data_IF_606660743806
#
_entry.id   IF_606660743806
#
_cell.length_a   1.000
_cell.length_b   1.000
_cell.length_c   1.000
_cell.angle_alpha   90.00
_cell.angle_beta   90.00
_cell.angle_gamma   90.00
#
_symmetry.space_group_name_H-M   'P 1'
#
loop_
_entity.id
_entity.type
_entity.pdbx_description
1 polymer ?
#
# COMPACT_ATOMS: atom_id res chain seq x y z
N UNK A 1 2.48 26.75 -32.70
CA UNK A 1 2.43 25.27 -31.55
C UNK A 1 1.09 25.96 -30.71
N UNK A 2 0.36 25.15 -30.36
CA UNK A 2 -0.64 25.25 -28.98
C UNK A 2 -0.70 23.53 -28.42
N UNK A 3 -0.65 23.80 -26.85
CA UNK A 3 -1.29 22.46 -26.19
C UNK A 3 -2.27 22.56 -25.84
N UNK A 4 -3.42 20.88 -26.48
CA UNK A 4 -4.24 21.47 -25.80
C UNK A 4 -4.76 19.87 -25.08
N UNK A 5 -5.11 19.84 -23.70
CA UNK A 5 -5.09 18.88 -22.61
C UNK A 5 -5.97 18.12 -22.52
N UNK A 6 -7.32 18.78 -23.26
CA UNK A 6 -9.05 18.38 -23.57
C UNK A 6 -9.02 18.28 -24.72
N UNK A 7 -10.20 17.21 -25.35
CA UNK A 7 -11.22 17.69 -26.26
C UNK A 7 -11.51 18.91 -26.58
N UNK A 8 -12.10 19.52 -25.42
CA UNK A 8 -12.61 20.93 -25.64
C UNK A 8 -11.91 21.96 -26.04
N UNK A 9 -10.65 22.01 -25.97
CA UNK A 9 -9.37 22.80 -26.03
C UNK A 9 -8.98 22.55 -27.03
N UNK A 10 -8.81 21.17 -27.60
CA UNK A 10 -8.52 20.85 -29.02
C UNK A 10 -10.01 21.91 -30.13
N UNK A 11 -10.97 21.87 -29.40
CA UNK A 11 -11.90 22.31 -30.55
C UNK A 11 -12.07 24.10 -30.50
N UNK A 12 -11.70 24.56 -29.41
CA UNK A 12 -11.11 25.73 -29.46
C UNK A 12 -10.03 25.94 -30.06
N UNK A 13 -9.04 25.67 -30.14
CA UNK A 13 -7.70 25.90 -30.91
C UNK A 13 -7.51 24.94 -32.03
N UNK A 14 -8.32 24.33 -32.64
CA UNK A 14 -7.69 24.04 -33.76
C UNK A 14 -9.13 24.39 -35.15
N UNK A 15 -8.97 24.46 -36.69
CA UNK A 15 -9.95 25.12 -37.46
C UNK A 15 -8.95 24.04 -38.82
N UNK A 16 -9.79 24.25 -39.86
CA UNK A 16 -9.41 23.91 -40.93
C UNK A 16 -7.88 24.17 -41.76
N UNK A 17 -7.78 24.95 -41.06
CA UNK A 17 -5.99 25.63 -41.30
C UNK A 17 -4.94 25.04 -40.31
N UNK A 18 -5.02 23.83 -39.73
CA UNK A 18 -4.61 23.18 -38.64
C UNK A 18 -4.15 22.00 -38.88
N UNK A 19 -3.10 21.47 -38.41
CA UNK A 19 -2.83 19.90 -38.02
C UNK A 19 -2.93 19.58 -36.46
N UNK A 20 -3.49 18.79 -36.49
CA UNK A 20 -3.33 18.03 -34.68
C UNK A 20 -3.02 16.87 -35.05
N UNK A 21 -2.09 16.86 -33.67
CA UNK A 21 -1.02 15.86 -33.69
C UNK A 21 -1.76 14.73 -32.54
N UNK A 22 -1.98 13.46 -32.53
CA UNK A 22 -2.47 12.87 -31.67
C UNK A 22 -1.42 11.37 -31.00
N UNK A 23 -1.47 11.60 -29.91
CA UNK A 23 -0.54 10.08 -29.43
C UNK A 23 -1.47 9.63 -28.13
N UNK A 24 -1.77 8.53 -28.45
CA UNK A 24 -2.81 7.70 -27.44
C UNK A 24 -2.42 6.44 -27.24
N UNK A 25 -0.93 6.50 -26.90
CA UNK A 25 -0.61 4.51 -26.35
C UNK A 25 -1.06 4.21 -25.37
N UNK A 26 -1.82 4.75 -24.46
CA UNK A 26 -2.67 4.54 -23.10
C UNK A 26 -4.22 4.32 -24.24
N UNK A 27 -4.67 4.26 -24.91
CA UNK A 27 -5.98 3.94 -25.80
C UNK A 27 -7.03 4.52 -24.86
N UNK A 28 -6.98 5.71 -25.19
CA UNK A 28 -7.85 6.55 -23.84
C UNK A 28 -8.95 7.27 -24.69
N UNK A 29 -8.79 7.43 -26.24
CA UNK A 29 -9.87 7.81 -27.07
C UNK A 29 -10.84 6.77 -27.56
N UNK A 30 -11.77 6.91 -27.68
CA UNK A 30 -13.10 6.51 -28.51
C UNK A 30 -13.15 6.58 -29.73
N UNK A 31 -13.95 5.77 -30.57
CA UNK A 31 -13.66 5.94 -31.99
C UNK A 31 -14.56 7.22 -32.41
N UNK A 32 -15.65 7.81 -31.41
CA UNK A 32 -16.24 8.83 -31.35
C UNK A 32 -15.41 10.17 -31.43
N UNK A 33 -14.59 10.13 -30.07
CA UNK A 33 -13.52 11.59 -30.26
C UNK A 33 -12.57 11.49 -31.45
N UNK A 34 -12.09 10.01 -31.80
CA UNK A 34 -11.19 9.99 -33.40
C UNK A 34 -11.97 10.96 -34.18
N UNK A 35 -12.98 10.42 -34.34
CA UNK A 35 -14.21 10.89 -35.70
C UNK A 35 -13.88 12.47 -35.59
N UNK A 36 -14.14 12.86 -34.33
CA UNK A 36 -14.46 14.25 -33.99
C UNK A 36 -12.69 15.01 -34.42
N UNK A 37 -12.26 14.60 -34.15
CA UNK A 37 -10.78 14.77 -34.00
C UNK A 37 -10.19 15.29 -35.68
N UNK A 38 -10.78 14.27 -35.95
CA UNK A 38 -10.34 14.49 -37.82
C UNK A 38 -11.13 15.07 -38.33
N UNK A 39 -12.18 16.06 -38.04
CA UNK A 39 -13.43 16.80 -38.44
C UNK A 39 -13.32 18.00 -37.96
N UNK A 40 -12.57 18.84 -37.04
CA UNK A 40 -12.26 19.65 -36.31
C UNK A 40 -10.51 20.42 -37.11
N UNK A 41 -10.23 19.48 -38.00
CA UNK A 41 -8.76 20.17 -38.71
C UNK A 41 -8.38 19.96 -39.99
N UNK A 42 -7.93 20.25 -41.07
CA UNK A 42 -7.74 19.72 -41.87
C UNK A 42 -6.07 18.56 -42.48
N UNK A 43 -5.49 18.57 -41.14
CA UNK A 43 -5.06 17.06 -40.69
C UNK A 43 -4.71 16.45 -39.69
N UNK A 44 -5.12 15.10 -39.71
CA UNK A 44 -4.77 14.30 -38.36
C UNK A 44 -3.25 13.99 -38.91
N UNK A 45 -2.57 13.69 -37.71
CA UNK A 45 -1.56 12.95 -37.47
C UNK A 45 -1.68 11.99 -36.13
N UNK A 46 -1.70 10.83 -36.42
CA UNK A 46 -2.22 9.94 -35.43
C UNK A 46 -0.90 9.07 -35.42
N UNK A 47 0.31 9.33 -34.29
CA UNK A 47 1.29 8.31 -34.01
C UNK A 47 1.00 7.24 -33.40
N UNK A 48 1.75 5.87 -33.59
CA UNK A 48 1.38 4.73 -33.07
C UNK A 48 0.39 4.54 -33.17
N UNK A 49 -0.88 4.10 -34.02
CA UNK A 49 -2.44 4.06 -33.60
C UNK A 49 -3.31 2.87 -33.49
N UNK A 50 -3.31 2.77 -32.31
CA UNK A 50 -3.99 1.44 -31.59
C UNK A 50 -5.41 0.61 -32.78
N UNK A 51 -5.34 -0.09 -31.95
CA UNK A 51 -6.67 -0.85 -32.68
C UNK A 51 -7.96 0.33 -33.11
N UNK A 52 -8.76 0.84 -31.98
CA UNK A 52 -9.80 1.93 -32.14
C UNK A 52 -9.59 3.19 -33.05
N UNK A 53 -8.14 3.65 -33.20
CA UNK A 53 -7.74 4.75 -34.13
C UNK A 53 -7.48 4.00 -35.68
N UNK A 54 -7.89 2.86 -35.81
CA UNK A 54 -7.09 1.94 -37.21
C UNK A 54 -8.46 1.85 -37.69
N UNK A 55 -9.44 1.34 -36.44
CA UNK A 55 -10.91 0.98 -37.03
C UNK A 55 -11.57 1.87 -37.75
N UNK A 56 -11.51 3.00 -37.06
CA UNK A 56 -12.45 4.43 -36.91
C UNK A 56 -11.74 5.50 -38.10
N UNK A 57 -10.54 5.59 -38.17
CA UNK A 57 -9.65 6.46 -39.15
C UNK A 57 -9.55 5.89 -40.50
N UNK A 58 -9.43 4.70 -40.53
CA UNK A 58 -8.59 4.17 -41.63
C UNK A 58 -9.02 2.24 -41.42
N UNK A 59 -10.22 2.25 -42.04
CA UNK A 59 -11.00 1.11 -42.26
C UNK A 59 -10.23 0.24 -43.29
N UNK A 60 -9.99 -0.99 -42.91
CA UNK A 60 -9.21 -1.83 -43.89
C UNK A 60 -7.38 -1.69 -43.83
N UNK A 61 -6.81 -0.94 -43.11
CA UNK A 61 -5.50 -0.91 -42.42
C UNK A 61 -5.64 -1.51 -41.37
N UNK A 62 -4.03 -2.48 -41.17
CA UNK A 62 -3.84 -3.30 -40.29
C UNK A 62 -2.60 -3.45 -39.94
N UNK A 63 -2.31 -3.88 -38.68
CA UNK A 63 -0.88 -3.86 -38.23
C UNK A 63 0.00 -5.12 -38.37
N UNK A 64 0.88 -4.75 -39.18
CA UNK A 64 1.94 -5.43 -40.21
C UNK A 64 3.44 -6.14 -39.60
N UNK A 65 3.58 -5.46 -37.81
CA UNK A 65 4.40 -6.02 -37.20
C UNK A 65 5.29 -4.83 -37.10
N UNK A 66 6.71 -4.74 -36.47
CA UNK A 66 7.61 -3.50 -36.08
C UNK A 66 8.58 -3.66 -37.46
N UNK A 67 8.98 -1.90 -37.20
CA UNK A 67 9.85 -1.69 -38.12
C UNK A 67 11.51 -2.55 -38.20
N UNK A 68 12.13 -3.33 -39.03
CA UNK A 68 13.13 -4.19 -39.07
C UNK A 68 14.41 -3.12 -39.20
N UNK A 69 14.33 -1.76 -40.25
CA UNK A 69 15.08 -1.14 -40.27
C UNK A 69 14.98 0.31 -41.20
N UNK A 70 15.97 0.95 -41.68
CA UNK A 70 15.78 2.02 -42.66
C UNK A 70 15.40 1.54 -43.83
N UNK A 71 14.43 2.13 -44.67
CA UNK A 71 13.64 2.49 -45.70
C UNK A 71 13.43 3.72 -46.36
N UNK A 72 13.08 3.53 -47.75
CA UNK A 72 13.14 4.63 -48.78
C UNK A 72 11.49 4.57 -48.99
N UNK A 73 10.90 6.03 -49.22
CA UNK A 73 9.70 6.38 -49.24
C UNK A 73 8.50 5.87 -50.10
N UNK A 74 9.39 5.49 -51.38
CA UNK A 74 8.67 4.50 -52.08
C UNK A 74 6.83 4.76 -52.66
N UNK A 75 6.34 6.18 -52.13
CA UNK A 75 5.12 6.65 -52.45
C UNK A 75 5.09 8.07 -52.56
N UNK A 76 4.36 8.68 -53.34
CA UNK A 76 3.84 10.41 -53.83
C UNK A 76 3.44 11.01 -52.88
N UNK A 77 3.40 10.82 -51.55
CA UNK A 77 2.85 11.44 -50.29
C UNK A 77 4.19 12.28 -50.06
N UNK A 78 4.29 13.99 -50.13
CA UNK A 78 5.04 14.65 -50.33
C UNK A 78 6.16 14.57 -49.04
N UNK A 79 5.50 14.71 -47.73
CA UNK A 79 5.96 14.50 -46.29
C UNK A 79 7.28 13.47 -46.73
N UNK A 80 6.71 12.31 -47.23
CA UNK A 80 7.90 11.24 -46.94
C UNK A 80 8.42 11.19 -48.54
N UNK A 81 8.46 12.11 -49.40
CA UNK A 81 9.47 12.50 -50.63
C UNK A 81 10.81 12.95 -49.71
N UNK A 82 9.76 13.94 -49.51
CA UNK A 82 10.96 15.32 -49.15
C UNK A 82 12.19 14.87 -47.68
N UNK A 83 11.24 13.31 -46.79
CA UNK A 83 12.08 12.40 -46.11
C UNK A 83 13.22 11.88 -47.16
N UNK A 84 12.50 11.20 -48.16
CA UNK A 84 13.58 10.46 -48.76
C UNK A 84 13.98 9.03 -48.23
N UNK A 85 14.21 8.80 -46.82
CA UNK A 85 14.54 7.64 -46.89
C UNK A 85 14.23 8.10 -44.48
N UNK A 86 14.37 7.16 -44.06
CA UNK A 86 14.01 6.96 -42.59
C UNK A 86 14.58 5.82 -41.88
N UNK A 87 14.61 6.05 -40.65
CA UNK A 87 14.91 4.55 -40.10
C UNK A 87 13.70 4.75 -38.16
N UNK A 88 12.95 3.95 -39.10
CA UNK A 88 11.82 3.99 -37.91
C UNK A 88 11.98 3.10 -36.49
N UNK A 89 13.02 2.41 -36.23
CA UNK A 89 13.11 1.62 -35.45
C UNK A 89 13.22 2.27 -34.19
N UNK A 90 12.61 1.17 -32.78
CA UNK A 90 12.22 2.33 -31.66
C UNK A 90 14.13 2.49 -30.87
N UNK A 91 14.09 3.31 -30.03
CA UNK A 91 15.59 4.19 -29.69
C UNK A 91 15.34 4.11 -28.17
N UNK A 92 16.46 3.60 -27.41
CA UNK A 92 16.85 3.80 -26.26
C UNK A 92 15.37 4.62 -25.20
N UNK A 93 15.24 5.48 -25.27
CA UNK A 93 14.09 5.93 -24.83
C UNK A 93 12.48 5.77 -25.50
N UNK A 94 12.50 4.80 -26.07
CA UNK A 94 11.24 4.63 -27.13
C UNK A 94 10.72 3.16 -26.34
N UNK A 95 11.91 2.19 -26.48
CA UNK A 95 12.04 0.60 -26.32
C UNK A 95 10.84 0.53 -25.30
N UNK A 96 10.67 1.10 -24.10
CA UNK A 96 9.80 0.63 -23.12
C UNK A 96 8.16 1.70 -22.72
N UNK A 97 8.36 2.68 -23.80
CA UNK A 97 7.20 3.84 -23.57
C UNK A 97 6.19 3.59 -25.06
N UNK A 98 6.90 3.35 -26.07
CA UNK A 98 6.27 3.22 -27.54
C UNK A 98 6.08 1.91 -27.87
N UNK A 99 5.34 1.86 -28.52
CA UNK A 99 4.96 0.81 -29.67
C UNK A 99 5.02 0.52 -31.19
N UNK A 100 6.31 0.43 -31.59
CA UNK A 100 6.06 0.73 -33.07
C UNK A 100 5.78 -0.19 -33.67
N UNK A 101 5.22 0.27 -35.15
CA UNK A 101 4.33 -0.76 -35.59
C UNK A 101 4.03 -0.20 -37.02
N UNK A 102 4.41 -0.80 -38.23
CA UNK A 102 3.92 -0.97 -39.52
C UNK A 102 2.39 -1.76 -39.82
N UNK A 103 2.08 -0.89 -41.26
CA UNK A 103 0.88 -1.01 -41.46
C UNK A 103 0.68 -2.03 -42.72
N UNK A 104 -0.22 -3.01 -42.94
CA UNK A 104 -0.88 -3.61 -44.35
C UNK A 104 -2.16 -2.73 -44.44
N UNK A 105 -2.04 -2.78 -45.71
CA UNK A 105 -3.75 -2.36 -46.18
C UNK A 105 -4.74 -3.05 -47.32
N UNK A 106 -5.56 -3.11 -46.95
CA UNK A 106 -6.45 -3.78 -48.38
C UNK A 106 -7.73 -2.82 -48.82
N UNK A 107 -7.05 -1.33 -48.39
CA UNK A 107 -7.98 -0.62 -49.22
C UNK A 107 -7.21 0.65 -49.71
N UNK A 108 -7.47 1.53 -50.48
CA UNK A 108 -7.08 1.97 -51.18
C UNK A 108 -6.63 3.30 -50.32
N UNK A 109 -5.63 3.51 -49.89
CA UNK A 109 -4.80 3.88 -49.15
C UNK A 109 -3.13 4.26 -49.67
N UNK A 110 -2.85 5.51 -48.89
CA UNK A 110 -1.26 5.45 -49.54
C UNK A 110 -0.49 5.17 -48.34
N UNK A 111 0.50 3.90 -48.75
CA UNK A 111 1.19 3.05 -47.90
C UNK A 111 2.72 3.84 -48.18
N UNK A 112 3.51 4.39 -47.45
CA UNK A 112 4.76 4.81 -47.47
C UNK A 112 5.88 3.70 -46.51
N UNK A 113 6.98 3.84 -47.18
CA UNK A 113 8.54 3.49 -46.80
C UNK A 113 7.96 1.81 -46.21
N UNK A 114 8.00 1.28 -47.02
CA UNK A 114 7.54 -0.30 -47.15
C UNK A 114 8.54 -1.03 -47.07
N UNK A 115 8.49 -1.80 -45.68
CA UNK A 115 9.78 -2.90 -45.74
C UNK A 115 9.04 -4.19 -45.74
N UNK A 116 9.26 -5.01 -45.97
CA UNK A 116 8.67 -6.66 -45.32
C UNK A 116 7.21 -6.85 -45.81
N UNK A 117 6.70 -6.26 -46.24
CA UNK A 117 4.74 -5.85 -46.50
C UNK A 117 4.40 -4.80 -45.86
N UNK A 118 4.92 -4.23 -44.70
CA UNK A 118 4.17 -2.96 -43.61
C UNK A 118 4.69 -1.77 -44.16
N UNK A 119 4.15 -0.89 -44.17
CA UNK A 119 4.39 0.55 -44.54
C UNK A 119 4.60 1.98 -43.07
N UNK A 120 5.69 2.26 -42.77
CA UNK A 120 5.59 2.85 -41.53
C UNK A 120 4.61 4.40 -41.52
N UNK A 121 4.34 4.69 -42.75
CA UNK A 121 3.41 6.01 -42.84
C UNK A 121 2.11 5.35 -43.48
N UNK A 122 0.78 5.68 -43.37
CA UNK A 122 -0.08 5.18 -43.83
C UNK A 122 -0.58 7.07 -44.30
N UNK A 123 -1.02 7.14 -45.27
CA UNK A 123 -1.78 8.45 -45.53
C UNK A 123 -3.11 7.85 -46.14
N UNK A 124 -4.60 8.34 -45.61
CA UNK A 124 -5.66 8.44 -46.09
C UNK A 124 -6.79 9.48 -46.19
N UNK A 125 -7.81 9.88 -46.68
CA UNK A 125 -8.65 10.82 -46.61
C UNK A 125 -10.03 10.22 -45.73
N UNK A 126 -10.41 11.03 -44.71
CA UNK A 126 -11.97 10.85 -44.50
C UNK A 126 -12.65 12.34 -43.91
N UNK A 127 -13.60 11.91 -44.99
CA UNK A 127 -14.77 13.42 -45.37
C UNK A 127 -13.71 13.95 -45.45
N UNK A 128 -12.98 14.14 -46.75
CA UNK A 128 -11.91 15.01 -47.16
C UNK A 128 -11.05 15.67 -46.54
N UNK A 129 -11.07 15.34 -44.99
CA UNK A 129 -9.52 15.73 -44.42
C UNK A 129 -8.86 14.58 -43.97
N UNK A 130 -7.78 15.25 -44.33
CA UNK A 130 -6.14 13.88 -44.20
C UNK A 130 -6.03 13.13 -43.01
N UNK A 131 -6.12 12.14 -42.82
CA UNK A 131 -5.30 11.61 -42.07
C UNK A 131 -4.05 11.01 -42.38
N UNK A 132 -3.24 10.92 -41.50
CA UNK A 132 -1.61 10.43 -41.85
C UNK A 132 -1.78 9.73 -39.92
N UNK A 133 -1.29 8.32 -39.87
CA UNK A 133 -0.69 7.40 -39.35
C UNK A 133 0.47 6.98 -39.39
N UNK A 134 0.93 7.61 -38.43
CA UNK A 134 2.46 7.33 -38.56
C UNK A 134 2.99 6.27 -37.54
N UNK A 135 3.71 5.17 -38.13
CA UNK A 135 3.87 4.31 -36.96
C UNK A 135 4.85 3.92 -35.98
N UNK A 136 5.85 5.02 -35.62
CA UNK A 136 6.34 5.00 -34.70
C UNK A 136 7.07 6.47 -34.32
N UNK A 137 6.60 6.44 -32.97
CA UNK A 137 7.16 7.63 -31.91
C UNK A 137 8.55 8.08 -32.20
N UNK A 138 9.33 7.37 -32.57
CA UNK A 138 10.89 7.32 -32.14
C UNK A 138 11.52 8.39 -33.64
N UNK A 139 10.36 8.35 -34.26
CA UNK A 139 10.86 9.29 -35.51
C UNK A 139 10.75 10.59 -35.27
N UNK A 140 9.95 11.38 -33.89
CA UNK A 140 9.79 12.59 -33.86
C UNK A 140 10.32 12.51 -32.33
N UNK A 141 11.01 11.77 -31.77
CA UNK A 141 11.66 11.83 -30.42
C UNK A 141 13.24 12.24 -30.34
N UNK A 142 14.23 13.23 -29.54
CA UNK A 142 14.74 13.77 -29.66
C UNK A 142 15.87 12.46 -29.95
N UNK A 143 15.85 11.47 -29.81
CA UNK A 143 17.38 10.36 -30.05
C UNK A 143 16.79 9.54 -31.09
N UNK A 144 15.60 10.14 -31.65
CA UNK A 144 15.28 9.48 -32.67
C UNK A 144 15.30 10.69 -34.52
N UNK A 145 15.16 11.43 -33.50
CA UNK A 145 14.76 13.00 -34.77
C UNK A 145 15.84 12.82 -36.32
N UNK A 146 17.10 12.34 -35.30
CA UNK A 146 18.52 12.65 -36.36
C UNK A 146 18.75 11.71 -37.29
N UNK A 147 18.09 10.50 -36.98
CA UNK A 147 18.19 9.56 -38.19
C UNK A 147 17.45 9.89 -39.63
N UNK A 148 18.43 9.31 -40.42
CA UNK A 148 18.56 9.68 -41.96
C UNK A 148 17.70 10.99 -41.96
N UNK A 149 16.00 10.84 -42.75
CA UNK A 149 15.05 11.68 -42.84
C UNK A 149 13.96 12.04 -42.19
N UNK A 150 14.21 11.46 -41.11
CA UNK A 150 13.34 11.09 -39.51
C UNK A 150 12.98 13.16 -39.70
N UNK A 151 13.37 13.89 -39.18
CA UNK A 151 13.02 15.71 -38.95
C UNK A 151 12.47 16.15 -40.21
N UNK A 152 12.90 15.63 -41.19
CA UNK A 152 12.33 15.98 -42.38
C UNK A 152 10.64 15.59 -42.70
N UNK A 153 10.34 14.25 -41.97
CA UNK A 153 9.55 13.81 -42.34
C UNK A 153 8.74 14.20 -41.22
N UNK A 154 9.07 14.32 -40.06
CA UNK A 154 8.26 15.08 -38.56
C UNK A 154 7.76 16.90 -39.23
N UNK A 155 8.56 17.37 -39.83
CA UNK A 155 8.80 18.91 -40.35
C UNK A 155 7.69 18.95 -41.29
N UNK A 156 7.47 18.10 -42.86
CA UNK A 156 6.56 18.19 -43.07
C UNK A 156 5.45 17.24 -43.05
N UNK A 157 5.25 16.79 -42.22
CA UNK A 157 3.82 15.97 -41.60
C UNK A 157 3.03 16.94 -40.17
N UNK A 158 3.95 17.65 -39.12
CA UNK A 158 3.39 18.72 -38.88
C UNK A 158 3.41 20.33 -39.28
N UNK A 159 4.32 20.39 -39.86
CA UNK A 159 4.41 21.52 -39.99
C UNK A 159 3.62 22.14 -41.75
N UNK A 160 2.54 20.72 -42.23
CA UNK A 160 1.99 21.47 -43.37
C UNK A 160 0.97 22.73 -43.08
N UNK A 161 0.73 22.76 -41.72
CA UNK A 161 -0.48 24.02 -41.51
C UNK A 161 0.21 25.28 -40.92
N UNK A 162 -0.71 25.95 -40.70
CA UNK A 162 0.22 27.14 -39.83
C UNK A 162 0.22 27.05 -37.87
N UNK A 163 -1.24 26.39 -38.28
CA UNK A 163 -1.38 25.96 -36.39
C UNK A 163 -1.19 24.34 -36.41
N UNK A 164 -0.19 24.18 -35.56
CA UNK A 164 -0.24 22.73 -34.98
C UNK A 164 -0.91 22.80 -33.86
N UNK A 165 -1.44 21.40 -33.20
CA UNK A 165 -2.43 21.30 -31.92
C UNK A 165 -2.01 20.00 -31.42
N UNK A 166 -1.22 19.97 -30.14
CA UNK A 166 -0.86 18.51 -29.78
C UNK A 166 -1.83 18.67 -28.95
N UNK A 167 -2.44 17.41 -28.72
CA UNK A 167 -3.35 16.31 -28.10
C UNK A 167 -3.20 15.39 -27.47
N UNK A 168 -2.94 15.66 -26.16
CA UNK A 168 -1.82 14.45 -24.68
C UNK A 168 -3.40 13.78 -24.54
N UNK A 169 -3.94 12.86 -24.99
CA UNK A 169 -5.09 12.01 -24.78
C UNK A 169 -4.83 11.68 -23.20
N UNK A 170 -5.45 12.34 -21.92
CA UNK A 170 -5.48 12.15 -20.72
C UNK A 170 -6.30 11.30 -20.12
N UNK A 171 -5.99 10.39 -18.73
CA UNK A 171 -7.16 9.87 -18.11
C UNK A 171 -8.75 10.16 -18.39
N UNK A 172 -8.73 11.87 -17.76
CA UNK A 172 -9.66 12.94 -17.96
C UNK A 172 -10.92 12.34 -19.87
N UNK A 173 -9.99 11.85 -20.71
CA UNK A 173 -10.55 11.28 -21.88
C UNK A 173 -11.41 10.21 -22.30
N UNK A 174 -11.12 9.63 -21.31
CA UNK A 174 -11.27 8.15 -20.87
C UNK A 174 -12.97 8.60 -21.09
N UNK A 175 -13.90 7.56 -21.35
CA UNK A 175 -15.66 7.59 -21.19
C UNK A 175 -15.06 7.37 -19.28
N UNK A 176 -16.13 8.09 -18.87
CA UNK A 176 -16.92 8.19 -17.41
C UNK A 176 -17.71 7.55 -18.00
N UNK A 177 -17.03 5.72 -17.91
CA UNK A 177 -18.36 5.18 -17.44
C UNK A 177 -18.64 5.28 -16.02
N UNK A 178 -19.76 5.86 -15.28
CA UNK A 178 -19.93 5.73 -13.91
C UNK A 178 -19.53 5.32 -13.05
N UNK A 179 -19.42 4.98 -11.89
CA UNK A 179 -18.78 3.83 -11.20
C UNK A 179 -19.77 2.28 -11.70
N UNK A 180 -19.10 1.10 -12.27
CA UNK A 180 -19.87 -0.10 -12.63
C UNK A 180 -20.63 -0.30 -11.55
N UNK A 181 -22.24 -0.65 -11.93
CA UNK A 181 -22.71 -0.91 -10.76
C UNK A 181 -21.89 -2.13 -10.00
N UNK A 182 -22.38 -2.72 -8.52
CA UNK A 182 -21.88 -3.84 -7.80
C UNK A 182 -21.86 -5.30 -8.70
N UNK A 183 -23.40 -5.00 -9.61
CA UNK A 183 -23.66 -6.32 -10.46
C UNK A 183 -22.73 -6.53 -11.46
N UNK A 184 -22.31 -5.68 -11.89
CA UNK A 184 -21.40 -5.87 -12.93
C UNK A 184 -19.41 -6.02 -12.93
N UNK A 185 -19.46 -6.01 -11.30
CA UNK A 185 -18.15 -6.13 -10.72
C UNK A 185 -18.29 -7.42 -9.67
N UNK A 186 -19.41 -8.03 -9.89
CA UNK A 186 -19.63 -9.40 -9.13
C UNK A 186 -19.90 -10.54 -10.67
N UNK A 187 -18.36 -11.47 -10.39
CA UNK A 187 -18.70 -13.12 -10.95
C UNK A 187 -20.28 -13.42 -10.62
N UNK A 188 -20.97 -13.71 -11.46
CA UNK A 188 -22.11 -14.07 -11.45
C UNK A 188 -21.82 -15.50 -10.42
N UNK A 189 -21.05 -16.16 -9.88
CA UNK A 189 -20.96 -17.03 -8.27
C UNK A 189 -21.69 -16.78 -6.90
N UNK A 190 -20.91 -15.32 -7.05
CA UNK A 190 -20.95 -14.15 -5.84
C UNK A 190 -22.32 -14.11 -5.31
N UNK A 191 -23.74 -14.12 -6.26
CA UNK A 191 -24.92 -14.17 -5.90
C UNK A 191 -25.34 -15.46 -5.37
N UNK A 192 -25.16 -16.56 -5.52
CA UNK A 192 -25.78 -17.82 -5.11
C UNK A 192 -24.61 -17.92 -4.12
N UNK A 193 -23.49 -17.50 -3.99
CA UNK A 193 -22.70 -18.08 -2.49
C UNK A 193 -22.80 -16.92 -1.58
N UNK A 194 -23.42 -15.76 -1.70
CA UNK A 194 -23.81 -14.79 -0.86
C UNK A 194 -25.12 -15.64 -0.22
N UNK A 195 -26.28 -15.94 -1.02
CA UNK A 195 -27.09 -16.29 -0.45
C UNK A 195 -27.39 -18.06 -0.30
N UNK A 196 -26.57 -18.82 -0.11
CA UNK A 196 -25.76 -19.80 0.50
C UNK A 196 -25.29 -19.61 2.00
N UNK A 197 -24.82 -18.53 1.81
CA UNK A 197 -24.14 -18.40 2.94
C UNK A 197 -25.22 -17.64 4.16
N UNK A 198 -26.06 -17.06 3.86
CA UNK A 198 -27.57 -16.25 4.43
C UNK A 198 -28.25 -17.70 4.73
N UNK A 199 -28.71 -18.63 4.05
CA UNK A 199 -29.44 -19.63 4.43
C UNK A 199 -28.36 -20.77 5.36
N UNK A 200 -27.12 -20.89 5.44
CA UNK A 200 -26.55 -21.03 6.10
C UNK A 200 -26.36 -20.39 7.64
N UNK A 201 -26.89 -19.44 7.73
CA UNK A 201 -26.91 -18.46 8.78
C UNK A 201 -27.68 -18.99 9.71
N UNK A 202 -28.82 -18.65 8.69
CA UNK A 202 -30.62 -19.05 8.93
C UNK A 202 -30.26 -20.55 9.70
N UNK A 203 -29.69 -21.62 9.00
CA UNK A 203 -30.09 -22.96 9.92
C UNK A 203 -29.36 -22.89 11.07
N UNK A 204 -27.71 -22.09 10.98
CA UNK A 204 -27.39 -22.02 12.06
C UNK A 204 -27.73 -21.40 13.65
N UNK A 205 -28.55 -20.15 13.08
CA UNK A 205 -29.32 -19.75 14.02
C UNK A 205 -30.36 -19.82 14.47
N UNK A 206 -31.55 -20.95 13.67
CA UNK A 206 -32.51 -21.89 14.27
C UNK A 206 -31.88 -23.42 14.60
N UNK A 207 -30.56 -23.70 14.78
CA UNK A 207 -30.09 -24.88 14.99
C UNK A 207 -29.62 -24.20 16.65
N UNK A 208 -28.80 -23.12 16.58
CA UNK A 208 -28.61 -22.84 17.63
C UNK A 208 -29.70 -22.10 18.69
N UNK A 209 -30.69 -21.47 17.90
CA UNK A 209 -32.03 -21.17 18.58
C UNK A 209 -32.84 -22.09 19.57
N UNK A 210 -33.08 -23.08 18.73
CA UNK A 210 -33.61 -24.25 19.09
C UNK A 210 -33.48 -24.98 20.33
N UNK A 211 -32.52 -24.61 21.02
CA UNK A 211 -31.44 -25.47 22.03
C UNK A 211 -32.21 -24.56 23.68
N UNK A 212 -33.08 -23.81 23.66
CA UNK A 212 -33.67 -23.64 25.09
C UNK A 212 -34.46 -24.55 25.05
N UNK A 213 -34.18 -25.98 25.45
CA UNK A 213 -35.31 -26.38 26.31
C UNK A 213 -35.87 -26.02 27.58
N UNK A 214 -36.94 -26.63 28.15
CA UNK A 214 -37.98 -25.85 29.07
C UNK A 214 -37.16 -25.22 30.16
N UNK A 215 -36.69 -23.67 30.87
CA UNK A 215 -36.79 -23.36 31.39
C UNK A 215 -37.13 -23.82 32.57
N UNK A 216 -37.04 -24.95 33.30
CA UNK A 216 -37.97 -25.62 34.66
C UNK A 216 -37.28 -24.69 35.47
N UNK A 217 -38.38 -23.76 35.74
CA UNK A 217 -38.64 -22.88 36.57
C UNK A 217 -38.39 -23.61 37.85
N UNK A 218 -37.10 -24.00 38.07
CA UNK A 218 -36.97 -24.10 39.90
C UNK A 218 -37.04 -22.92 40.48
N UNK A 219 -38.01 -23.36 41.33
CA UNK A 219 -38.50 -21.87 42.27
C UNK A 219 -37.41 -21.65 43.77
N UNK A 220 -36.45 -20.65 43.22
CA UNK A 220 -35.42 -20.69 44.12
C UNK A 220 -36.33 -19.58 45.04
N UNK A 221 -36.82 -20.14 46.49
CA UNK A 221 -36.78 -18.69 47.48
C UNK A 221 -36.47 -18.03 48.04
N UNK A 222 -35.38 -16.90 47.22
CA UNK A 222 -35.15 -15.74 47.61
C UNK A 222 -35.00 -14.80 46.28
N UNK A 223 -35.42 -13.83 46.69
CA UNK A 223 -35.53 -12.49 45.90
C UNK A 223 -33.92 -11.89 46.23
N UNK A 224 -33.02 -11.99 45.23
CA UNK A 224 -31.52 -11.15 46.14
C UNK A 224 -31.87 -9.71 45.31
N UNK A 225 -31.72 -8.67 46.29
CA UNK A 225 -31.83 -7.29 45.95
C UNK A 225 -30.74 -6.46 45.42
N UNK A 226 -30.45 -5.97 44.34
CA UNK A 226 -29.79 -4.93 43.71
C UNK A 226 -28.30 -4.37 44.49
N UNK A 227 -28.59 -4.33 46.30
CA UNK A 227 -27.91 -4.18 46.93
C UNK A 227 -27.21 -4.86 47.11
N UNK A 228 -27.09 -5.58 47.21
CA UNK A 228 -25.94 -7.41 47.92
C UNK A 228 -24.61 -7.87 46.17
N UNK A 229 -25.23 -7.11 45.35
CA UNK A 229 -23.99 -7.59 43.69
C UNK A 229 -22.93 -6.11 44.14
N UNK A 230 -23.49 -4.58 44.90
CA UNK A 230 -22.94 -3.93 44.87
C UNK A 230 -21.74 -4.11 46.56
N UNK A 231 -22.50 -4.60 47.66
CA UNK A 231 -21.45 -5.06 48.50
C UNK A 231 -20.92 -6.36 48.13
N UNK A 232 -21.10 -6.94 47.47
CA UNK A 232 -20.00 -8.49 46.90
C UNK A 232 -18.78 -7.52 46.33
N UNK A 233 -19.12 -7.00 45.77
CA UNK A 233 -17.81 -6.03 44.68
C UNK A 233 -17.10 -5.04 45.51
N UNK A 234 -17.74 -4.60 46.45
CA UNK A 234 -17.23 -3.82 47.56
C UNK A 234 -16.38 -4.21 48.07
N UNK A 235 -16.38 -5.45 48.68
CA UNK A 235 -16.05 -6.85 49.37
C UNK A 235 -14.81 -6.88 48.93
N UNK A 236 -15.09 -7.42 47.73
CA UNK A 236 -13.99 -7.78 46.69
C UNK A 236 -12.87 -6.53 46.60
N UNK A 237 -13.01 -4.89 46.50
CA UNK A 237 -12.15 -4.37 46.00
C UNK A 237 -11.18 -3.87 47.57
N UNK A 238 -12.09 -4.27 49.01
CA UNK A 238 -11.57 -4.49 49.71
C UNK A 238 -10.53 -5.00 50.10
N UNK A 239 -10.40 -6.66 49.48
CA UNK A 239 -9.79 -7.17 49.71
C UNK A 239 -8.20 -6.91 48.88
N UNK A 240 -8.49 -7.07 47.66
CA UNK A 240 -7.53 -6.06 47.01
C UNK A 240 -6.49 -5.17 47.73
N UNK A 241 -7.49 -4.12 48.09
CA UNK A 241 -6.71 -3.13 49.33
C UNK A 241 -6.03 -3.12 50.41
N UNK A 242 -6.65 -4.68 51.27
CA UNK A 242 -6.22 -4.96 52.43
C UNK A 242 -4.44 -5.66 51.96
N UNK A 243 -4.40 -6.38 50.72
CA UNK A 243 -3.48 -6.99 50.38
C UNK A 243 -1.94 -5.94 50.11
N UNK A 244 -2.07 -5.28 49.68
CA UNK A 244 -0.98 -4.26 49.78
C UNK A 244 -0.73 -3.51 51.06
N UNK A 245 -2.39 -3.36 51.96
CA UNK A 245 -1.56 -2.41 53.13
C UNK A 245 -0.71 -3.59 53.91
N UNK A 246 -1.19 -4.78 53.65
CA UNK A 246 -0.28 -5.86 54.77
C UNK A 246 0.77 -5.94 53.99
N UNK A 247 1.37 -5.83 52.84
CA UNK A 247 2.79 -6.16 52.78
C UNK A 247 3.52 -4.85 53.04
N UNK A 248 2.73 -3.45 53.10
CA UNK A 248 3.70 -2.18 52.99
C UNK A 248 3.69 -2.06 55.02
N UNK A 249 3.17 -2.81 55.84
CA UNK A 249 3.13 -2.85 57.06
C UNK A 249 4.07 -4.11 57.52
N UNK A 250 4.04 -5.01 56.78
CA UNK A 250 5.48 -6.17 56.89
C UNK A 250 7.10 -5.46 56.89
N UNK A 251 6.74 -4.69 55.92
CA UNK A 251 8.24 -4.07 54.94
C UNK A 251 8.47 -2.79 55.96
N UNK A 252 7.74 -2.21 56.61
CA UNK A 252 7.80 -1.43 57.41
C UNK A 252 8.50 -1.57 58.68
N UNK A 253 7.83 -3.24 59.60
CA UNK A 253 8.13 -3.63 60.36
C UNK A 253 9.70 -4.35 60.46
N UNK A 254 10.28 -4.34 59.11
CA UNK A 254 11.13 -5.76 58.46
C UNK A 254 12.76 -4.86 58.50
N UNK A 255 12.29 -3.49 57.72
CA UNK A 255 12.84 -2.28 57.68
C UNK A 255 13.81 -1.63 58.87
N UNK A 256 12.30 -1.98 60.01
CA UNK A 256 12.62 -0.80 61.08
C UNK A 256 13.77 -2.14 62.17
N UNK A 257 13.67 -3.36 61.71
CA UNK A 257 14.25 -4.51 62.71
C UNK A 257 15.73 -4.52 61.94
N UNK A 258 15.52 -4.32 60.68
CA UNK A 258 16.88 -4.78 59.92
C UNK A 258 17.72 -2.90 60.13
N UNK A 259 17.75 -2.12 60.11
CA UNK A 259 18.32 -1.45 60.43
C UNK A 259 19.25 -1.13 62.06
N UNK A 260 17.90 -1.63 62.56
CA UNK A 260 18.45 -1.88 64.10
C UNK A 260 19.96 -2.96 64.49
N UNK A 261 19.48 -4.11 63.25
CA UNK A 261 20.74 -5.50 63.03
C UNK A 261 21.57 -4.57 62.79
N UNK A 262 21.75 -4.03 61.40
CA UNK A 262 22.78 -3.27 60.93
C UNK A 262 23.77 -2.17 61.72
N UNK A 263 23.09 -1.82 62.37
CA UNK A 263 23.23 -0.17 63.13
C UNK A 263 23.36 1.47 62.61
N UNK A 264 22.18 0.94 61.74
CA UNK A 264 22.20 2.06 60.88
C UNK A 264 20.70 3.05 61.67
N UNK A 265 21.37 4.50 61.91
CA UNK A 265 20.41 5.51 62.33
C UNK A 265 18.90 6.01 61.65
N UNK A 266 17.89 5.93 62.17
CA UNK A 266 16.62 5.86 61.31
C UNK A 266 16.37 7.41 60.10
N UNK A 267 17.33 7.44 60.00
CA UNK A 267 17.43 8.70 59.21
C UNK A 267 17.76 8.21 57.41
N UNK A 268 18.63 6.87 57.32
CA UNK A 268 18.49 6.27 56.64
C UNK A 268 17.78 5.75 55.49
N UNK A 269 17.61 6.38 54.21
CA UNK A 269 16.71 5.33 53.35
C UNK A 269 16.34 4.06 53.34
N UNK A 270 15.04 3.53 53.06
CA UNK A 270 15.09 1.72 52.76
C UNK A 270 16.01 1.17 51.92
N UNK A 271 16.52 2.10 50.98
CA UNK A 271 17.73 1.77 49.80
C UNK A 271 18.70 1.51 50.69
N UNK A 272 19.54 2.51 51.51
CA UNK A 272 20.82 2.34 51.88
C UNK A 272 20.99 1.42 53.28
N UNK A 273 19.34 0.74 53.96
CA UNK A 273 19.30 -0.44 54.69
C UNK A 273 19.76 -1.61 54.07
N UNK A 274 18.92 -1.61 52.73
CA UNK A 274 18.89 -2.38 51.55
C UNK A 274 20.14 -3.20 51.47
N UNK A 275 21.00 -2.12 50.62
CA UNK A 275 22.35 -2.11 50.76
C UNK A 275 23.20 -2.32 51.67
N UNK A 276 23.34 -2.05 52.98
CA UNK A 276 23.72 -2.66 53.78
C UNK A 276 23.51 -3.60 54.43
N UNK A 277 22.26 -4.64 54.33
CA UNK A 277 21.84 -5.83 54.83
C UNK A 277 22.78 -6.57 53.69
N UNK A 278 22.24 -6.29 52.18
CA UNK A 278 23.30 -7.17 50.99
C UNK A 278 24.18 -6.92 51.62
N UNK A 279 25.11 -6.17 51.98
CA UNK A 279 26.63 -6.07 52.39
C UNK A 279 26.76 -7.22 53.01
N UNK A 280 26.02 -7.47 54.33
CA UNK A 280 26.64 -7.84 55.39
C UNK A 280 26.30 -9.37 55.21
N UNK A 281 24.30 -9.68 54.59
CA UNK A 281 24.50 -10.97 54.07
C UNK A 281 25.21 -11.89 52.96
N UNK A 282 25.97 -10.65 52.28
CA UNK A 282 26.50 -11.10 51.15
C UNK A 282 25.60 -11.86 49.90
N UNK A 283 24.33 -11.09 50.21
CA UNK A 283 23.22 -11.04 49.39
C UNK A 283 23.47 -10.49 47.85
N UNK A 284 22.41 -11.31 46.86
CA UNK A 284 22.34 -10.42 45.67
C UNK A 284 21.69 -8.75 45.90
N UNK A 285 22.05 -7.62 45.35
CA UNK A 285 21.61 -6.41 45.79
C UNK A 285 20.01 -5.97 45.49
N UNK A 286 19.85 -6.68 43.94
CA UNK A 286 18.72 -6.61 43.31
C UNK A 286 17.87 -7.03 43.91
N UNK A 287 18.36 -8.97 44.60
CA UNK A 287 17.13 -9.58 45.28
C UNK A 287 16.75 -8.63 46.60
N UNK A 288 17.58 -8.57 47.56
CA UNK A 288 17.29 -7.68 48.66
C UNK A 288 16.46 -6.34 48.44
N UNK A 289 16.63 -5.29 47.28
CA UNK A 289 15.92 -4.72 47.00
C UNK A 289 14.33 -4.75 46.63
N UNK A 290 14.66 -5.63 45.54
CA UNK A 290 13.14 -6.10 45.40
C UNK A 290 12.10 -6.63 46.39
N UNK A 291 12.86 -7.61 47.25
CA UNK A 291 11.99 -8.13 48.66
C UNK A 291 12.00 -7.06 49.48
N UNK A 292 12.50 -5.93 49.84
CA UNK A 292 12.23 -4.48 50.80
C UNK A 292 11.15 -3.47 50.18
N UNK A 293 11.36 -3.51 48.97
CA UNK A 293 11.14 -2.40 47.93
C UNK A 293 10.13 -2.24 46.55
N UNK A 294 10.79 -3.38 46.16
CA UNK A 294 9.89 -3.38 44.75
C UNK A 294 9.08 -4.26 44.52
N UNK A 295 8.85 -5.56 45.27
CA UNK A 295 7.92 -6.94 44.32
C UNK A 295 6.61 -6.00 44.95
N UNK A 296 5.67 -6.81 44.15
CA UNK A 296 4.06 -6.23 44.65
C UNK A 296 3.34 -7.58 44.39
N UNK A 297 3.08 -8.00 45.60
CA UNK A 297 2.12 -9.14 45.60
C UNK A 297 0.60 -9.14 45.52
N UNK A 298 0.38 -9.74 44.27
CA UNK A 298 -1.03 -10.06 43.28
C UNK A 298 -2.08 -11.05 44.09
N UNK A 299 -1.66 -11.96 44.48
CA UNK A 299 -1.98 -13.28 45.10
C UNK A 299 -1.74 -13.23 46.61
N UNK A 300 -2.94 -13.99 47.51
CA UNK A 300 -2.73 -14.13 49.35
C UNK A 300 -1.36 -15.07 49.51
N UNK A 301 -1.09 -15.91 48.63
CA UNK A 301 0.10 -16.88 48.41
C UNK A 301 1.44 -16.09 48.09
N UNK A 302 1.29 -15.32 47.35
CA UNK A 302 2.79 -14.39 47.20
C UNK A 302 3.15 -13.42 48.38
N UNK A 303 1.80 -12.82 49.18
CA UNK A 303 1.82 -12.08 50.14
C UNK A 303 2.59 -12.99 51.91
N UNK A 304 2.36 -14.11 51.73
CA UNK A 304 2.47 -15.09 52.34
C UNK A 304 4.18 -15.44 51.80
N UNK A 305 4.57 -15.60 50.91
CA UNK A 305 5.63 -15.75 50.81
C UNK A 305 6.66 -14.70 50.84
N UNK A 306 6.16 -13.74 50.52
CA UNK A 306 7.10 -12.35 50.97
C UNK A 306 7.24 -12.22 52.64
N UNK A 307 5.58 -12.17 53.39
CA UNK A 307 6.27 -12.53 54.52
C UNK A 307 7.33 -13.55 55.12
N UNK A 308 7.57 -14.77 54.17
CA UNK A 308 8.68 -16.04 54.80
C UNK A 308 10.46 -15.18 54.65
N UNK A 309 10.16 -14.72 53.41
CA UNK A 309 11.21 -14.45 52.98
C UNK A 309 12.14 -12.90 53.36
N UNK A 310 10.70 -11.78 54.29
CA UNK A 310 11.35 -11.00 54.92
C UNK A 310 11.90 -11.27 56.41
N UNK A 311 11.34 -12.74 56.76
CA UNK A 311 11.70 -13.23 58.59
C UNK A 311 13.34 -13.74 57.63
N UNK A 312 13.29 -14.82 56.79
CA UNK A 312 14.73 -15.87 56.39
C UNK A 312 15.76 -14.33 56.05
N UNK A 313 15.62 -13.23 55.45
CA UNK A 313 16.07 -12.03 55.29
C UNK A 313 16.62 -11.19 56.73
N UNK A 314 15.61 -11.10 57.67
CA UNK A 314 16.25 -11.03 59.45
C UNK A 314 17.12 -11.79 59.83
N UNK A 315 16.98 -13.17 59.83
CA UNK A 315 17.37 -13.87 60.52
C UNK A 315 18.97 -14.05 60.18
N UNK A 316 18.83 -14.19 58.68
CA UNK A 316 20.48 -14.33 58.16
C UNK A 316 21.06 -13.00 58.51
N UNK A 317 20.64 -11.64 58.45
CA UNK A 317 21.13 -10.48 59.15
C UNK A 317 21.43 -10.75 60.64
N UNK A 318 20.67 -11.09 61.11
CA UNK A 318 20.97 -11.41 62.56
C UNK A 318 22.13 -12.47 62.75
N UNK A 319 22.22 -13.61 61.58
CA UNK A 319 23.46 -14.29 61.92
C UNK A 319 24.10 -14.10 61.41
N UNK A 320 24.84 -13.08 60.34
CA UNK A 320 25.57 -12.07 59.95
C UNK A 320 25.95 -10.82 60.56
N UNK A 321 25.55 -10.79 61.69
CA UNK A 321 26.16 -9.89 62.51
C UNK A 321 26.35 -9.85 63.96
N UNK A 322 26.00 -11.16 63.98
CA UNK A 322 26.61 -11.62 65.62
C UNK A 322 27.37 -12.48 65.46
N UNK A 323 28.95 -12.04 65.81
CA UNK A 323 29.96 -12.58 65.86
C UNK A 323 30.28 -14.29 66.32
N UNK A 324 30.28 -15.51 65.54
CA UNK A 324 30.13 -16.33 65.73
C UNK A 324 32.04 -16.85 66.87
N UNK A 325 31.35 -17.33 67.46
CA UNK A 325 32.62 -18.67 67.75
C UNK A 325 33.27 -19.11 66.91
N UNK A 326 34.87 -18.47 67.46
CA UNK A 326 35.45 -19.51 66.73
C UNK A 326 35.90 -21.13 67.67
N UNK A 327 35.32 -22.01 66.43
CA UNK A 327 35.81 -23.49 66.62
C UNK A 327 37.56 -23.59 67.36
N UNK A 328 37.49 -24.23 68.47
CA UNK A 328 38.99 -24.29 68.54
C UNK A 328 39.72 -25.09 67.76
N UNK A 329 40.86 -24.11 67.36
CA UNK A 329 42.00 -24.62 66.47
C UNK A 329 42.74 -25.99 67.30
N UNK A 330 43.17 -26.85 66.67
CA UNK A 330 43.60 -28.18 67.05
C UNK A 330 45.48 -27.94 67.12
N UNK A 331 45.76 -28.16 68.45
CA UNK A 331 47.24 -28.20 68.47
C UNK A 331 47.49 -29.46 69.50
N UNK A 332 48.02 -30.36 69.47
CA UNK A 332 48.84 -31.27 68.72
C UNK A 332 50.18 -30.89 69.65
N UNK A 333 50.98 -32.48 70.21
CA UNK A 333 52.22 -32.75 70.98
C UNK A 333 52.30 -31.79 72.78
N UNK A 334 52.89 -32.84 73.61
CA UNK A 334 53.46 -34.08 73.63
C UNK A 334 52.43 -34.73 74.84
#
# INVERSE_FOLDING_TARGET
MRAAGTLEEVREAADADSTILVFDSGGSLTGEAYAELSSLAGTIVVVEPGFEALRTLAPGVHAAGEPTGPVSAGCPVPAARNAGRIDPRATGNTKDASLPGTFSANADVRRCFVRDGGGSLVQTRVEGHTVSLLGSAAILMNDGVDREGNAALALNLLGGHRTLVWCPPGIADRPVTGPPDLAELTPGWVTPAVLLLLAVFAAAAIWRGRRFGPLVVESLPIVVRAGETREGRARLYQRSSARLRAADALRIGAIGRLARAVGLPRTCTAGEIADAVAAVTRSDRSGVRGILLDDIPTTDAQLLALSDTLAELERATAAAVTPGQAGPTGRMEQ
#
